data_IF_745939796852
#
_entry.id   IF_745939796852
#
_cell.length_a   1.000
_cell.length_b   1.000
_cell.length_c   1.000
_cell.angle_alpha   90.00
_cell.angle_beta   90.00
_cell.angle_gamma   90.00
#
_symmetry.space_group_name_H-M   'P 1'
#
loop_
_entity.id
_entity.type
_entity.pdbx_description
1 polymer ?
#
# COMPACT_ATOMS: atom_id res chain seq x y z
N UNK A 1 0.31 -13.30 -20.28
CA UNK A 1 2.09 -13.28 -20.37
C UNK A 1 2.16 -11.60 -20.30
N UNK A 2 2.27 -11.54 -18.96
CA UNK A 2 2.68 -10.45 -18.68
C UNK A 2 4.20 -9.51 -18.50
N UNK A 3 4.29 -8.97 -19.15
CA UNK A 3 5.69 -7.80 -19.45
C UNK A 3 5.92 -7.49 -18.09
N UNK A 4 6.80 -8.32 -17.32
CA UNK A 4 7.25 -7.48 -16.20
C UNK A 4 8.43 -6.15 -16.90
N UNK A 5 7.95 -5.16 -15.94
CA UNK A 5 8.85 -3.89 -16.26
C UNK A 5 9.33 -3.32 -15.11
N UNK A 6 9.98 -4.27 -14.53
CA UNK A 6 10.91 -3.54 -13.22
C UNK A 6 12.22 -2.69 -14.06
N UNK A 7 12.24 -1.68 -13.62
CA UNK A 7 13.61 -0.63 -14.38
C UNK A 7 14.38 -0.44 -13.43
N UNK A 8 15.20 -0.96 -12.52
CA UNK A 8 16.67 -0.65 -12.11
C UNK A 8 17.41 -0.28 -12.91
N UNK A 9 18.24 0.86 -12.40
CA UNK A 9 19.33 0.69 -12.44
C UNK A 9 20.47 2.27 -12.18
N UNK A 10 21.23 2.10 -10.98
CA UNK A 10 22.62 2.85 -11.33
C UNK A 10 23.88 1.83 -10.97
N UNK A 11 24.33 1.71 -11.83
CA UNK A 11 25.67 0.78 -12.36
C UNK A 11 26.85 1.46 -13.20
N UNK A 12 27.27 1.76 -12.19
CA UNK A 12 29.25 1.72 -12.62
C UNK A 12 29.65 0.69 -12.26
N UNK A 13 29.55 -0.26 -13.04
CA UNK A 13 29.99 -1.60 -13.40
C UNK A 13 30.41 -1.62 -14.21
N UNK A 14 31.84 -1.58 -14.40
CA UNK A 14 32.15 -2.40 -15.78
C UNK A 14 31.63 -3.63 -16.23
N UNK A 15 31.47 -3.41 -17.71
CA UNK A 15 30.03 -3.77 -18.23
C UNK A 15 30.37 -5.81 -18.73
N UNK A 16 30.72 -6.44 -17.34
CA UNK A 16 30.78 -7.87 -18.26
C UNK A 16 30.20 -8.85 -16.98
N UNK A 17 29.98 -8.68 -15.57
CA UNK A 17 29.63 -9.89 -15.02
C UNK A 17 28.03 -10.27 -14.55
N UNK A 18 28.02 -11.23 -14.60
CA UNK A 18 26.10 -11.68 -14.25
C UNK A 18 25.93 -11.58 -12.50
N UNK A 19 26.74 -11.23 -11.49
CA UNK A 19 26.80 -11.14 -10.69
C UNK A 19 25.72 -9.93 -10.21
N UNK A 20 25.64 -8.66 -10.35
CA UNK A 20 25.31 -7.84 -10.27
C UNK A 20 23.32 -7.78 -10.45
N UNK A 21 23.59 -8.62 -11.68
CA UNK A 21 21.81 -9.11 -12.06
C UNK A 21 21.09 -10.15 -10.96
N UNK A 22 21.64 -10.89 -10.66
CA UNK A 22 21.36 -11.81 -9.21
C UNK A 22 20.74 -10.98 -7.93
N UNK A 23 21.84 -10.21 -7.33
CA UNK A 23 20.79 -9.46 -5.78
C UNK A 23 19.90 -8.62 -6.73
N UNK A 24 19.15 -8.11 -7.85
CA UNK A 24 18.04 -7.40 -8.27
C UNK A 24 16.74 -8.32 -7.82
N UNK A 25 17.37 -9.61 -8.79
CA UNK A 25 16.46 -10.64 -9.06
C UNK A 25 15.90 -11.26 -7.13
N UNK A 26 17.01 -10.62 -6.61
CA UNK A 26 16.84 -11.74 -4.90
C UNK A 26 16.03 -10.46 -4.39
N UNK A 27 15.93 -8.82 -4.78
CA UNK A 27 15.11 -7.97 -3.91
C UNK A 27 15.95 -7.46 -3.06
N UNK A 28 16.94 -7.16 -3.35
CA UNK A 28 18.11 -6.24 -2.57
C UNK A 28 17.66 -5.27 -1.94
N UNK A 29 17.10 -4.68 -1.63
CA UNK A 29 16.34 -3.06 -1.47
C UNK A 29 17.57 -2.37 -0.46
N UNK A 30 18.46 -2.67 0.24
CA UNK A 30 19.64 -1.95 1.21
C UNK A 30 20.79 -2.02 -0.24
N UNK A 31 21.80 -0.46 -0.15
CA UNK A 31 22.80 -0.26 -0.95
C UNK A 31 24.05 -1.00 0.21
N UNK A 32 24.77 -1.80 -0.98
CA UNK A 32 25.58 -2.22 -0.09
C UNK A 32 26.66 -3.12 -1.48
N UNK A 33 27.95 -3.66 -0.75
CA UNK A 33 28.99 -4.14 -1.58
C UNK A 33 28.60 -5.34 -1.91
N UNK A 34 28.86 -6.12 -3.27
CA UNK A 34 28.84 -7.33 -3.61
C UNK A 34 29.86 -7.90 -4.32
N UNK A 35 30.54 -9.02 -3.88
CA UNK A 35 31.61 -9.95 -4.51
C UNK A 35 31.28 -10.82 -5.43
N UNK A 36 31.83 -10.88 -7.06
CA UNK A 36 31.31 -11.51 -8.08
C UNK A 36 32.54 -12.85 -7.97
N UNK A 37 32.38 -13.42 -8.60
CA UNK A 37 32.84 -15.32 -8.80
C UNK A 37 34.13 -14.81 -8.67
N UNK A 38 34.53 -13.50 -9.63
CA UNK A 38 36.14 -13.55 -9.91
C UNK A 38 36.91 -12.50 -9.02
N UNK A 39 36.09 -12.14 -7.76
CA UNK A 39 36.41 -11.60 -6.76
C UNK A 39 36.54 -9.61 -7.20
N UNK A 40 35.81 -9.46 -7.68
CA UNK A 40 35.54 -7.68 -7.79
C UNK A 40 34.42 -7.48 -7.04
N UNK A 41 34.34 -6.60 -6.63
CA UNK A 41 33.69 -5.83 -5.65
C UNK A 41 32.88 -4.55 -6.24
N UNK A 42 31.72 -5.01 -6.01
CA UNK A 42 30.13 -3.78 -6.55
C UNK A 42 29.41 -3.41 -5.86
N UNK A 43 29.29 -2.08 -5.42
CA UNK A 43 28.52 -1.06 -5.14
C UNK A 43 27.05 -1.21 -5.64
N UNK A 44 25.72 -1.39 -4.87
CA UNK A 44 24.91 -1.92 -5.45
C UNK A 44 23.80 -1.40 -5.02
N UNK A 45 22.63 0.01 -5.56
CA UNK A 45 22.13 0.52 -4.77
C UNK A 45 20.41 0.29 -5.56
N UNK A 46 19.07 -0.09 -5.24
CA UNK A 46 18.18 -0.22 -5.53
C UNK A 46 17.41 0.68 -5.66
N UNK A 47 16.93 1.45 -6.62
CA UNK A 47 15.66 2.15 -6.72
C UNK A 47 14.38 1.72 -6.94
N UNK A 48 13.41 1.73 -5.71
CA UNK A 48 11.77 1.27 -6.05
C UNK A 48 11.18 2.39 -6.20
N UNK A 49 10.06 2.52 -6.94
CA UNK A 49 9.43 3.68 -7.25
C UNK A 49 8.15 3.24 -6.08
N UNK A 50 8.30 4.98 -5.61
CA UNK A 50 7.69 5.18 -4.56
C UNK A 50 5.95 4.10 -4.55
N UNK A 51 5.82 3.68 -3.11
CA UNK A 51 4.23 2.90 -2.86
C UNK A 51 3.54 4.27 -3.26
N UNK A 52 2.07 2.82 -3.74
CA UNK A 52 0.93 3.54 -3.73
C UNK A 52 -0.15 3.74 -2.90
N UNK A 53 -0.73 4.78 -2.46
CA UNK A 53 -1.92 4.77 -1.53
C UNK A 53 -3.21 4.64 -2.64
N UNK A 54 -4.08 3.45 -2.58
CA UNK A 54 -5.96 4.05 -3.16
C UNK A 54 -6.78 3.92 -2.20
N UNK A 55 -7.14 4.81 -2.09
CA UNK A 55 -8.32 5.59 -1.11
C UNK A 55 -9.78 5.41 -2.15
N UNK A 56 -10.34 4.50 -1.61
CA UNK A 56 -11.64 4.43 -2.31
C UNK A 56 -12.80 5.00 -0.92
N UNK A 57 -13.24 6.04 -1.79
CA UNK A 57 -13.76 6.93 -0.98
C UNK A 57 -13.13 8.71 -1.16
N UNK A 58 -13.87 9.19 -1.51
CA UNK A 58 -13.78 10.32 -1.58
C UNK A 58 -14.83 11.45 -0.36
N UNK A 59 -14.67 10.73 0.65
CA UNK A 59 -15.29 11.70 2.34
C UNK A 59 -14.39 12.57 2.76
N UNK A 60 -14.88 13.22 3.26
CA UNK A 60 -13.79 14.32 4.36
C UNK A 60 -13.04 13.66 5.24
N UNK A 61 -13.38 12.39 5.35
CA UNK A 61 -12.30 11.64 6.06
C UNK A 61 -10.49 11.17 4.83
N UNK A 62 -11.11 10.80 3.45
CA UNK A 62 -10.36 10.84 2.83
C UNK A 62 -9.59 11.82 2.81
N UNK A 63 -9.39 13.29 2.80
CA UNK A 63 -8.69 14.35 2.89
C UNK A 63 -7.67 14.29 3.98
N UNK A 64 -7.50 14.38 5.17
CA UNK A 64 -5.96 13.84 5.64
C UNK A 64 -5.36 12.93 5.45
N UNK A 65 -6.59 11.58 5.33
CA UNK A 65 -5.34 10.24 4.85
C UNK A 65 -4.70 10.67 3.68
N UNK A 66 -5.25 11.09 2.72
CA UNK A 66 -4.40 11.92 1.38
C UNK A 66 -3.34 12.50 1.65
N UNK A 67 -3.54 13.45 2.11
CA UNK A 67 -2.30 14.37 2.86
C UNK A 67 -1.08 14.23 3.54
N UNK A 68 -1.73 12.92 4.49
CA UNK A 68 -0.42 12.71 5.24
C UNK A 68 0.28 11.25 4.49
N UNK A 69 -0.47 10.47 3.20
CA UNK A 69 0.48 9.38 2.55
C UNK A 69 1.30 10.28 1.46
N UNK A 70 1.03 11.86 0.88
CA UNK A 70 1.53 12.21 0.07
C UNK A 70 3.33 12.78 0.99
N UNK A 71 2.80 13.54 1.96
CA UNK A 71 4.07 14.18 3.35
C UNK A 71 4.78 12.84 3.57
N UNK A 72 4.05 11.59 3.20
CA UNK A 72 5.39 9.85 3.67
C UNK A 72 5.86 9.65 2.50
N UNK A 73 5.67 10.56 1.50
CA UNK A 73 6.52 9.88 0.02
C UNK A 73 5.17 8.70 -0.62
N UNK A 74 3.99 8.62 -0.64
CA UNK A 74 3.68 7.63 -0.88
C UNK A 74 2.57 8.11 -2.28
N UNK A 75 2.35 7.53 -3.12
CA UNK A 75 1.65 8.12 -4.33
C UNK A 75 0.34 7.71 -4.30
N UNK A 76 -0.60 9.21 -4.83
CA UNK A 76 -1.77 8.74 -3.81
C UNK A 76 -3.07 8.78 -4.62
N UNK A 77 -3.65 8.13 -4.81
CA UNK A 77 -4.97 7.93 -5.87
C UNK A 77 -6.84 7.62 -5.09
N UNK A 78 -7.10 8.83 -4.89
CA UNK A 78 -8.54 9.29 -4.88
C UNK A 78 -9.22 8.89 -5.59
N UNK A 79 -10.38 7.56 -5.30
CA UNK A 79 -11.20 7.06 -6.35
C UNK A 79 -12.49 6.88 -5.79
N UNK A 80 -13.79 7.53 -6.43
CA UNK A 80 -14.91 7.79 -6.14
C UNK A 80 -16.01 7.81 -7.08
N UNK A 81 -16.89 7.45 -6.76
CA UNK A 81 -18.18 6.95 -7.74
C UNK A 81 -18.93 8.12 -8.59
N UNK A 82 -19.19 9.20 -7.27
CA UNK A 82 -19.99 10.64 -6.99
C UNK A 82 -18.57 11.50 -7.36
N UNK A 83 -19.20 12.22 -8.71
CA UNK A 83 -18.24 13.12 -9.61
C UNK A 83 -18.18 14.39 -8.51
N UNK A 84 -18.73 14.84 -7.74
CA UNK A 84 -19.04 16.10 -6.95
C UNK A 84 -18.40 15.81 -5.69
N UNK A 85 -17.74 14.76 -5.64
CA UNK A 85 -16.54 14.40 -4.53
C UNK A 85 -15.20 14.76 -4.94
N UNK A 86 -14.93 14.21 -6.43
CA UNK A 86 -13.80 14.33 -6.71
C UNK A 86 -13.48 16.09 -7.32
N UNK A 87 -13.65 17.03 -6.05
CA UNK A 87 -13.11 18.37 -6.50
C UNK A 87 -11.69 18.57 -5.99
N UNK A 88 -10.49 18.55 -7.23
CA UNK A 88 -9.22 18.96 -6.56
C UNK A 88 -8.89 20.31 -5.49
N UNK A 89 -9.55 20.72 -5.32
CA UNK A 89 -9.41 21.90 -3.96
C UNK A 89 -10.01 21.21 -2.85
N UNK A 90 -10.16 20.27 -2.89
CA UNK A 90 -10.33 19.39 -1.69
C UNK A 90 -9.05 18.50 -0.81
N UNK A 91 -8.48 18.57 -2.09
CA UNK A 91 -7.09 17.39 -1.99
C UNK A 91 -6.17 18.31 -2.18
N UNK A 92 -4.85 17.97 -1.48
CA UNK A 92 -3.11 18.31 -1.46
C UNK A 92 -2.79 18.25 -3.12
N UNK A 93 -2.21 19.06 -3.41
CA UNK A 93 -1.58 18.87 -4.68
C UNK A 93 -0.65 16.80 -4.89
N UNK A 94 -0.80 16.68 -6.02
CA UNK A 94 -0.25 15.32 -6.56
C UNK A 94 -1.11 14.08 -6.15
N UNK A 95 -1.94 14.53 -5.70
CA UNK A 95 -3.34 13.34 -5.50
C UNK A 95 -3.93 12.99 -6.71
N UNK A 96 -4.02 12.14 -7.29
CA UNK A 96 -4.75 11.30 -8.43
C UNK A 96 -6.40 11.39 -8.15
N UNK A 97 -7.25 11.93 -8.62
CA UNK A 97 -8.74 11.99 -8.53
C UNK A 97 -8.82 10.85 -10.08
N UNK A 98 -9.92 9.70 -9.63
CA UNK A 98 -10.09 8.87 -10.22
C UNK A 98 -11.84 8.58 -9.84
N UNK A 99 -12.67 9.23 -11.12
CA UNK A 99 -13.92 8.84 -11.34
C UNK A 99 -13.72 7.23 -11.72
N UNK A 100 -14.60 6.23 -10.74
CA UNK A 100 -14.54 5.17 -11.02
C UNK A 100 -15.60 4.41 -10.41
N UNK A 101 -16.82 3.33 -10.84
CA UNK A 101 -17.63 1.85 -10.15
C UNK A 101 -16.88 1.47 -9.39
N UNK A 102 -17.50 1.51 -7.89
CA UNK A 102 -16.55 0.67 -6.88
C UNK A 102 -16.15 -0.87 -7.83
N UNK A 103 -17.09 -1.46 -8.31
CA UNK A 103 -16.31 -2.85 -9.11
C UNK A 103 -15.61 -2.76 -9.94
N UNK A 104 -15.23 -1.37 -10.40
CA UNK A 104 -14.51 -1.21 -11.82
C UNK A 104 -12.81 -0.86 -11.19
N UNK A 105 -12.69 -0.41 -9.82
CA UNK A 105 -11.96 0.41 -9.30
C UNK A 105 -10.60 0.17 -9.29
N UNK A 106 -10.38 -0.90 -8.41
CA UNK A 106 -9.35 -1.84 -9.07
C UNK A 106 -8.38 -1.43 -10.40
N UNK A 107 -8.96 -2.14 -11.48
CA UNK A 107 -8.65 -2.17 -12.94
C UNK A 107 -8.66 -0.69 -13.30
N UNK A 108 -9.38 0.09 -12.77
CA UNK A 108 -9.78 1.35 -13.21
C UNK A 108 -8.35 2.49 -12.60
N UNK A 109 -7.68 1.63 -11.09
CA UNK A 109 -6.67 2.59 -11.23
C UNK A 109 -5.59 2.05 -11.00
N UNK A 110 -4.99 0.60 -11.39
CA UNK A 110 -4.32 -0.23 -11.66
C UNK A 110 -4.09 -0.61 -10.46
N UNK A 111 -4.49 -1.29 -9.62
CA UNK A 111 -4.07 -1.45 -8.39
C UNK A 111 -3.30 -3.19 -8.53
N UNK A 112 -1.85 -3.12 -7.83
CA UNK A 112 -1.41 -4.41 -7.78
C UNK A 112 -0.40 -4.36 -7.13
N UNK A 113 0.59 -5.24 -6.79
CA UNK A 113 1.60 -5.25 -5.39
C UNK A 113 2.36 -4.36 -4.78
N UNK A 114 2.44 -2.94 -5.59
CA UNK A 114 3.01 -2.10 -5.05
C UNK A 114 1.48 -1.29 -4.30
N UNK A 115 0.73 -1.33 -4.16
CA UNK A 115 -0.72 -0.68 -4.05
C UNK A 115 -1.44 -0.88 -2.68
N UNK A 116 -1.13 -0.17 -1.58
CA UNK A 116 -2.58 -0.29 -0.53
C UNK A 116 -3.55 0.40 -0.30
N UNK A 117 -4.70 -0.21 -0.52
CA UNK A 117 -6.10 0.37 -0.53
C UNK A 117 -6.61 0.17 0.80
N UNK A 118 -7.02 1.67 0.64
CA UNK A 118 -8.21 2.03 1.90
C UNK A 118 -9.40 2.09 1.29
N UNK A 119 -10.40 1.47 2.23
CA UNK A 119 -12.22 1.64 1.69
C UNK A 119 -12.65 2.50 3.17
N UNK A 120 -13.00 3.36 2.51
CA UNK A 120 -13.41 4.54 3.66
C UNK A 120 -15.10 5.53 2.58
N UNK A 121 -15.67 4.46 2.42
CA UNK A 121 -16.98 5.60 1.37
C UNK A 121 -17.68 5.65 2.49
N UNK A 122 -17.87 4.95 3.57
CA UNK A 122 -19.14 4.99 4.39
C UNK A 122 -20.55 4.21 3.89
N UNK A 123 -20.33 3.77 2.74
CA UNK A 123 -21.79 3.26 1.92
C UNK A 123 -21.30 2.32 2.16
N UNK A 124 -22.42 1.00 2.64
CA UNK A 124 -22.27 -0.47 2.90
C UNK A 124 -21.96 -0.95 1.69
N UNK A 125 -23.02 -0.62 0.01
CA UNK A 125 -23.22 -1.15 -0.92
C UNK A 125 -22.10 -1.01 -1.84
N UNK A 126 -21.34 0.12 -1.76
CA UNK A 126 -20.47 0.54 -2.11
C UNK A 126 -19.06 0.06 -1.47
N UNK A 127 -18.76 0.30 -0.39
CA UNK A 127 -17.51 -1.00 0.34
C UNK A 127 -17.36 -1.97 0.23
N UNK A 128 -18.52 -2.74 0.06
CA UNK A 128 -18.51 -4.52 -0.58
C UNK A 128 -18.47 -4.48 -1.88
N UNK A 129 -18.64 -3.76 -2.62
CA UNK A 129 -18.21 -3.85 -3.92
C UNK A 129 -16.68 -3.58 -4.09
N UNK A 130 -16.26 -2.56 -3.66
CA UNK A 130 -14.75 -2.32 -3.28
C UNK A 130 -13.75 -3.53 -3.25
N UNK A 131 -14.34 -3.71 -1.45
CA UNK A 131 -13.52 -5.11 -1.11
C UNK A 131 -13.36 -6.21 -2.07
N UNK A 132 -14.43 -6.55 -3.09
CA UNK A 132 -15.00 -7.72 -3.90
C UNK A 132 -13.94 -6.93 -4.79
N UNK A 133 -14.06 -6.19 -5.53
CA UNK A 133 -12.92 -5.65 -6.58
C UNK A 133 -11.22 -5.93 -6.22
N UNK A 134 -11.03 -5.34 -4.79
CA UNK A 134 -9.51 -5.62 -4.36
C UNK A 134 -9.60 -6.99 -3.97
N UNK A 135 -10.12 -7.84 -3.82
CA UNK A 135 -9.71 -9.22 -3.32
C UNK A 135 -9.29 -9.72 -4.54
N UNK A 136 -9.69 -9.82 -5.77
CA UNK A 136 -8.70 -10.49 -6.90
C UNK A 136 -7.59 -9.69 -7.42
N UNK A 137 -7.20 -9.03 -7.18
CA UNK A 137 -5.77 -8.64 -6.70
C UNK A 137 -4.58 -8.64 -6.40
N UNK A 138 -3.67 -8.39 -6.29
CA UNK A 138 -2.40 -8.72 -5.73
C UNK A 138 -2.03 -7.64 -4.84
N UNK A 139 -2.94 -6.63 -4.06
CA UNK A 139 -2.58 -5.42 -3.39
C UNK A 139 -2.12 -6.26 -2.00
N UNK A 140 -0.78 -5.67 -1.19
CA UNK A 140 -1.10 -6.91 -0.06
C UNK A 140 -1.36 -6.23 1.22
N UNK A 141 -2.14 -4.88 1.33
CA UNK A 141 -2.97 -4.45 2.36
C UNK A 141 -4.48 -3.57 1.98
N UNK A 142 -5.50 -4.47 2.40
CA UNK A 142 -6.90 -3.74 2.10
C UNK A 142 -7.89 -3.03 3.61
N UNK A 143 -7.21 -1.88 3.84
CA UNK A 143 -8.13 -1.68 5.22
C UNK A 143 -9.16 -1.57 4.63
N UNK A 144 -10.80 -1.73 5.83
CA UNK A 144 -11.52 -1.38 5.93
C UNK A 144 -11.91 -0.26 7.28
N UNK A 145 -12.45 0.70 6.83
CA UNK A 145 -12.63 1.93 7.97
C UNK A 145 -14.18 1.80 7.80
N UNK A 146 -14.11 1.61 9.74
CA UNK A 146 -15.98 1.51 10.47
C UNK A 146 -15.27 0.20 11.38
N UNK A 147 -16.95 0.03 12.03
CA UNK A 147 -16.77 -1.27 12.74
C UNK A 147 -16.50 -2.58 12.60
N UNK A 148 -15.75 -3.48 12.81
CA UNK A 148 -15.15 -4.88 13.03
C UNK A 148 -16.70 -5.37 12.52
N UNK A 149 -17.61 -5.26 12.92
CA UNK A 149 -18.87 -6.18 12.55
C UNK A 149 -19.41 -5.95 11.64
N UNK A 150 -19.17 -4.44 10.97
CA UNK A 150 -19.80 -4.20 9.43
C UNK A 150 -19.24 -4.55 8.45
N UNK A 151 -17.78 -4.82 8.74
CA UNK A 151 -17.11 -5.78 7.57
C UNK A 151 -17.19 -7.31 7.61
N UNK A 152 -17.35 -7.83 9.05
CA UNK A 152 -18.04 -9.31 8.67
C UNK A 152 -18.94 -9.38 8.37
N UNK A 153 -20.06 -8.85 8.89
CA UNK A 153 -21.31 -9.29 8.02
C UNK A 153 -21.16 -8.84 6.01
N UNK A 154 -20.58 -7.96 6.15
CA UNK A 154 -20.40 -7.63 4.54
C UNK A 154 -19.54 -8.96 3.77
N UNK A 155 -18.72 -9.47 4.39
CA UNK A 155 -17.83 -10.71 4.02
C UNK A 155 -18.93 -12.01 4.08
N UNK A 156 -19.65 -12.22 5.13
CA UNK A 156 -20.75 -13.14 5.05
C UNK A 156 -22.08 -12.85 4.19
N UNK A 157 -22.18 -11.65 3.97
CA UNK A 157 -23.36 -11.63 3.03
C UNK A 157 -23.10 -11.86 1.49
N UNK A 158 -21.30 -11.96 1.14
CA UNK A 158 -20.75 -11.95 -0.13
C UNK A 158 -21.43 -13.14 -0.79
N UNK A 159 -22.27 -13.77 -0.89
CA UNK A 159 -22.80 -15.49 -1.38
C UNK A 159 -21.62 -16.60 -1.67
N UNK A 160 -20.75 -16.27 -0.13
CA UNK A 160 -19.17 -17.05 -0.83
C UNK A 160 -18.34 -16.87 -1.32
N UNK A 161 -18.19 -15.77 -1.82
CA UNK A 161 -17.50 -15.37 -2.98
C UNK A 161 -16.06 -14.76 -2.19
N UNK A 162 -16.30 -14.31 -0.87
CA UNK A 162 -14.97 -13.34 0.03
C UNK A 162 -14.53 -14.57 1.17
N UNK A 163 -13.46 -15.21 0.90
CA UNK A 163 -13.35 -15.96 2.34
C UNK A 163 -12.85 -15.01 3.20
N UNK A 164 -13.16 -15.51 4.63
CA UNK A 164 -13.35 -14.47 5.88
C UNK A 164 -11.84 -14.75 6.13
N UNK A 165 -10.81 -15.51 5.59
CA UNK A 165 -9.63 -15.71 6.52
C UNK A 165 -8.33 -14.80 5.30
N UNK A 166 -9.00 -14.01 4.55
CA UNK A 166 -7.88 -13.24 3.99
C UNK A 166 -6.73 -12.32 4.76
N UNK A 167 -5.85 -12.52 4.96
CA UNK A 167 -4.96 -11.88 5.70
C UNK A 167 -4.37 -10.71 5.63
N UNK A 168 -4.36 -10.04 4.20
CA UNK A 168 -4.38 -8.71 3.95
C UNK A 168 -5.97 -7.45 4.24
N UNK A 169 -7.15 -8.51 4.76
CA UNK A 169 -7.87 -7.32 5.09
C UNK A 169 -7.60 -6.97 6.74
N UNK A 170 -7.24 -5.77 7.20
CA UNK A 170 -7.49 -5.46 8.20
C UNK A 170 -9.03 -4.44 8.50
N UNK A 171 -9.53 -4.70 9.52
CA UNK A 171 -10.64 -4.79 9.85
C UNK A 171 -11.15 -4.95 11.56
N UNK A 172 -11.45 -3.06 12.37
CA UNK A 172 -11.05 -2.14 11.14
C UNK A 172 -9.42 -1.76 11.07
N UNK A 173 -9.36 -0.63 10.08
CA UNK A 173 -8.39 -0.57 9.37
C UNK A 173 -7.34 0.30 9.96
N UNK A 174 -6.03 0.74 10.70
CA UNK A 174 -5.38 1.52 11.76
C UNK A 174 -4.73 0.53 12.94
N UNK A 175 -4.26 1.27 13.53
CA UNK A 175 -3.22 1.03 14.78
C UNK A 175 -4.27 1.40 16.09
N UNK A 176 -4.37 0.83 17.08
CA UNK A 176 -5.13 1.25 18.04
C UNK A 176 -4.15 2.07 18.95
N UNK A 177 -4.68 3.17 18.51
CA UNK A 177 -3.74 4.56 19.69
C UNK A 177 -4.62 5.15 20.21
N UNK A 178 -5.90 4.73 20.01
CA UNK A 178 -7.03 6.19 20.67
C UNK A 178 -7.62 7.35 20.23
N UNK A 179 -7.86 6.88 18.69
CA UNK A 179 -8.25 8.26 18.20
C UNK A 179 -9.91 8.55 18.23
N UNK A 180 -9.55 9.74 17.98
CA UNK A 180 -11.27 9.92 17.70
C UNK A 180 -11.48 11.26 16.92
N UNK A 181 -10.27 11.48 15.95
CA UNK A 181 -10.41 12.46 15.02
C UNK A 181 -10.48 11.95 13.95
N UNK A 182 -10.82 12.85 12.42
CA UNK A 182 -10.12 12.38 11.03
C UNK A 182 -8.66 11.93 10.65
N UNK A 183 -8.04 13.25 11.62
CA UNK A 183 -6.64 13.18 11.09
C UNK A 183 -5.95 12.18 12.38
N UNK A 184 -6.55 12.35 13.18
CA UNK A 184 -5.94 11.06 14.04
C UNK A 184 -6.09 9.35 13.61
N UNK A 185 -7.22 9.46 12.84
CA UNK A 185 -7.82 7.98 12.21
C UNK A 185 -6.86 8.05 11.16
N UNK A 186 -6.61 8.71 10.20
CA UNK A 186 -5.68 8.96 9.01
C UNK A 186 -4.27 8.46 9.12
N UNK A 187 -3.72 9.55 10.57
CA UNK A 187 -2.55 8.88 10.95
C UNK A 187 -2.41 7.38 11.38
N UNK A 188 -3.17 6.77 12.36
CA UNK A 188 -3.36 5.52 12.82
C UNK A 188 -3.56 4.55 11.35
N UNK A 189 -4.11 4.48 10.64
CA UNK A 189 -4.32 3.56 9.28
C UNK A 189 -2.76 4.31 8.33
N UNK A 190 -2.41 5.15 8.17
CA UNK A 190 -1.33 5.20 7.59
C UNK A 190 0.03 4.90 8.16
N UNK A 191 -0.20 4.52 9.53
CA UNK A 191 0.97 3.95 10.37
C UNK A 191 0.95 2.50 10.08
N UNK A 192 -0.31 1.85 10.26
CA UNK A 192 -0.30 0.16 9.80
C UNK A 192 0.05 0.26 8.61
N UNK A 193 -0.29 0.78 7.67
CA UNK A 193 -0.03 0.78 5.91
C UNK A 193 0.99 0.56 6.04
N UNK A 194 2.23 1.63 6.38
CA UNK A 194 3.64 1.60 6.44
C UNK A 194 4.33 0.57 7.26
N UNK A 195 3.77 -0.44 8.30
CA UNK A 195 4.03 -1.11 9.46
C UNK A 195 3.99 -2.35 8.31
N UNK A 196 2.90 -2.61 7.78
CA UNK A 196 2.94 -3.42 6.48
C UNK A 196 3.46 -3.78 5.36
N UNK A 197 3.76 -2.82 4.78
CA UNK A 197 4.89 -1.83 3.60
C UNK A 197 6.33 -2.47 3.99
N UNK A 198 6.46 -2.26 5.15
CA UNK A 198 8.02 -2.79 6.08
C UNK A 198 7.76 -4.27 6.91
N UNK A 199 6.88 -4.89 6.46
CA UNK A 199 7.02 -6.17 7.32
C UNK A 199 6.91 -6.42 8.34
N UNK A 200 6.61 -4.84 9.68
CA UNK A 200 6.50 -4.78 10.84
C UNK A 200 5.29 -4.93 11.63
N UNK A 201 5.49 -5.48 12.49
CA UNK A 201 4.12 -5.48 13.64
C UNK A 201 3.69 -4.93 14.45
N UNK A 202 4.26 -3.40 13.84
CA UNK A 202 3.91 -1.74 13.94
C UNK A 202 3.88 -2.03 15.71
N UNK A 203 4.66 -2.68 16.70
CA UNK A 203 5.03 -2.38 18.01
C UNK A 203 5.33 -1.35 18.44
N UNK A 204 5.70 -0.89 20.04
CA UNK A 204 6.66 0.44 20.54
C UNK A 204 7.73 -0.69 20.23
N UNK A 205 8.92 0.61 19.49
CA UNK A 205 10.30 -0.01 19.51
C UNK A 205 11.00 -0.03 20.44
N UNK A 206 10.88 0.18 21.73
CA UNK A 206 11.65 -0.70 23.01
C UNK A 206 11.25 -2.00 23.26
N UNK A 207 9.94 -2.47 22.59
CA UNK A 207 10.01 -4.04 23.24
C UNK A 207 10.77 -4.66 21.65
N UNK A 208 11.65 -4.24 20.82
CA UNK A 208 12.30 -4.56 19.75
C UNK A 208 13.62 -5.14 20.43
N UNK A 209 13.88 -6.61 20.37
CA UNK A 209 15.29 -7.02 20.94
C UNK A 209 16.37 -6.86 19.81
N UNK A 210 16.26 -6.59 19.03
CA UNK A 210 17.29 -6.65 17.62
C UNK A 210 17.38 -4.95 17.19
N UNK A 211 18.62 -4.86 16.68
CA UNK A 211 19.25 -3.65 15.95
C UNK A 211 18.01 -2.99 14.99
N UNK A 212 17.94 -1.83 14.91
CA UNK A 212 17.16 -0.97 14.12
C UNK A 212 16.91 -1.47 12.75
N UNK A 213 17.89 -1.05 12.27
CA UNK A 213 18.49 -1.53 10.96
C UNK A 213 19.16 -2.70 10.88
N UNK A 214 18.80 -4.09 11.38
CA UNK A 214 19.73 -5.51 11.26
C UNK A 214 19.12 -5.90 10.09
N UNK A 215 20.32 -6.14 8.77
CA UNK A 215 20.10 -6.20 8.02
C UNK A 215 19.87 -7.90 8.19
N UNK A 216 18.82 -8.70 7.69
CA UNK A 216 18.66 -9.75 8.05
C UNK A 216 19.20 -10.56 6.83
N UNK A 217 20.36 -11.40 8.29
CA UNK A 217 21.30 -12.01 7.33
C UNK A 217 21.00 -13.42 6.54
#
# INVERSE_FOLDING_TARGET
>A
MAIAREVAFVVDVPMDDASGARRIREGVATPGLVTDGEGHEWFVDAFTPPPRLLICGAGDDAMPLARLAVETGFRVVVTDRRPGLLAPERFVDDVVLRLAQPRDAAAACAAGPDTFAVVMTHHYADDGSYLAALRDTAVPYIGMLGPRQRTERMLASADGIVPSDDRRIHAPAGLDIGTDGAEQVALSILAEVMAVQAGRPAKPLRERRVPIHAVDG
#
